data_IF_236028608124
#
_entry.id   IF_236028608124
#
_cell.length_a   1.000
_cell.length_b   1.000
_cell.length_c   1.000
_cell.angle_alpha   90.00
_cell.angle_beta   90.00
_cell.angle_gamma   90.00
#
_symmetry.space_group_name_H-M   'P 1'
#
loop_
_entity.id
_entity.type
_entity.pdbx_description
1 polymer ?
#
# COMPACT_ATOMS: atom_id res chain seq x y z
N UNK A 1 -8.04 -11.09 5.26
CA UNK A 1 -7.05 -10.41 6.04
C UNK A 1 -5.73 -11.87 6.28
N UNK A 2 -4.64 -11.65 5.38
CA UNK A 2 -4.42 -13.04 5.80
C UNK A 2 -3.05 -12.08 6.44
N UNK A 3 -2.67 -12.46 7.63
CA UNK A 3 -1.41 -12.27 8.12
C UNK A 3 -0.52 -13.41 7.52
N UNK A 4 0.45 -12.78 6.80
CA UNK A 4 1.13 -13.60 6.47
C UNK A 4 2.40 -14.08 7.42
N UNK A 5 2.51 -15.15 8.45
CA UNK A 5 3.37 -15.47 8.95
C UNK A 5 5.07 -14.90 8.91
N UNK A 6 5.38 -13.18 9.48
CA UNK A 6 6.79 -13.06 9.43
C UNK A 6 7.50 -13.54 10.11
N UNK A 7 7.50 -14.03 10.29
CA UNK A 7 8.59 -15.08 10.82
C UNK A 7 8.90 -16.71 10.65
N UNK A 8 8.27 -16.89 9.49
CA UNK A 8 9.01 -18.40 8.79
C UNK A 8 9.22 -18.26 7.57
N UNK A 9 9.25 -16.91 6.57
CA UNK A 9 9.27 -17.44 5.20
C UNK A 9 10.64 -16.79 4.66
N UNK A 10 11.76 -16.33 5.23
CA UNK A 10 12.72 -15.61 4.63
C UNK A 10 13.91 -16.85 4.62
N UNK A 11 13.81 -18.05 4.89
CA UNK A 11 14.57 -19.17 5.06
C UNK A 11 14.73 -19.82 3.87
N UNK A 12 13.76 -19.32 2.76
CA UNK A 12 13.42 -20.30 1.40
C UNK A 12 14.53 -19.52 0.28
N UNK A 13 15.17 -18.39 0.69
CA UNK A 13 15.94 -18.06 -0.34
C UNK A 13 17.88 -18.85 0.05
N UNK A 14 18.26 -18.76 -0.97
CA UNK A 14 19.35 -19.87 -1.30
C UNK A 14 20.50 -18.45 -0.90
N UNK A 15 21.00 -18.30 0.35
CA UNK A 15 22.19 -17.36 0.96
C UNK A 15 23.06 -16.89 -0.28
N UNK A 16 23.16 -17.16 -1.37
CA UNK A 16 23.78 -16.66 -2.84
C UNK A 16 22.71 -15.76 -3.43
N UNK A 17 21.52 -15.86 -3.18
CA UNK A 17 20.27 -15.20 -3.67
C UNK A 17 20.17 -13.94 -3.02
N UNK A 18 20.48 -13.96 -1.05
CA UNK A 18 20.13 -13.08 -0.50
C UNK A 18 21.64 -12.46 -0.47
N UNK A 19 23.27 -12.64 -0.80
CA UNK A 19 23.59 -11.83 -1.11
C UNK A 19 23.72 -11.30 -1.68
N UNK A 20 23.50 -11.36 -2.91
CA UNK A 20 23.40 -10.73 -4.74
C UNK A 20 22.31 -9.80 -4.00
N UNK A 21 21.37 -10.06 -3.49
CA UNK A 21 20.41 -8.83 -3.35
C UNK A 21 21.02 -7.67 -2.43
N UNK A 22 21.72 -7.70 -1.28
CA UNK A 22 22.56 -6.95 0.01
C UNK A 22 23.23 -6.26 -0.52
N UNK A 23 23.95 -6.64 -2.07
CA UNK A 23 24.86 -5.75 -2.70
C UNK A 23 24.64 -5.18 -3.67
N UNK A 24 23.08 -5.35 -3.98
CA UNK A 24 22.35 -4.11 -4.71
C UNK A 24 21.39 -3.53 -3.88
N UNK A 25 20.97 -4.04 -2.53
CA UNK A 25 20.33 -3.14 -1.67
C UNK A 25 20.66 -2.28 -0.81
N UNK A 26 21.91 -3.12 0.11
CA UNK A 26 22.56 -2.43 1.62
C UNK A 26 24.04 -2.02 1.57
N UNK A 27 25.04 -2.43 0.55
CA UNK A 27 26.24 -2.33 0.53
C UNK A 27 27.34 -3.11 -0.32
N UNK A 28 27.72 -2.53 -0.99
CA UNK A 28 28.55 -3.11 -1.86
C UNK A 28 29.64 -4.02 -0.82
N UNK A 29 29.80 -5.09 -0.10
CA UNK A 29 30.73 -6.20 0.07
C UNK A 29 31.01 -7.08 -0.93
N UNK A 30 32.05 -7.96 -1.49
CA UNK A 30 31.97 -9.11 -1.99
C UNK A 30 30.78 -10.04 -1.53
N UNK A 31 30.67 -10.57 -2.66
CA UNK A 31 29.86 -12.00 -2.11
C UNK A 31 30.31 -13.39 -1.23
N UNK A 32 31.61 -13.06 -1.15
CA UNK A 32 32.41 -13.59 -0.39
C UNK A 32 32.52 -13.65 0.87
N UNK A 33 32.75 -11.91 1.40
CA UNK A 33 32.57 -11.48 2.68
C UNK A 33 30.90 -11.85 3.15
N UNK A 34 29.63 -11.36 2.22
CA UNK A 34 28.13 -12.59 3.00
C UNK A 34 28.56 -13.72 2.98
N UNK A 35 28.76 -14.78 2.41
CA UNK A 35 29.09 -16.18 2.57
C UNK A 35 30.06 -16.46 3.63
N UNK A 36 30.57 -15.81 3.71
CA UNK A 36 31.52 -16.24 5.04
C UNK A 36 30.72 -16.59 6.46
N UNK A 37 29.67 -16.14 6.72
CA UNK A 37 28.85 -15.86 8.23
C UNK A 37 27.57 -16.06 7.87
N UNK A 38 27.18 -17.31 7.83
CA UNK A 38 25.58 -17.62 7.15
C UNK A 38 24.66 -16.93 8.39
N UNK A 39 25.16 -16.58 9.97
CA UNK A 39 24.58 -15.86 10.49
C UNK A 39 24.53 -14.34 10.76
N UNK A 40 25.15 -13.82 10.41
CA UNK A 40 25.36 -12.34 9.59
C UNK A 40 24.79 -12.19 8.02
N UNK A 41 25.10 -13.09 7.53
CA UNK A 41 24.13 -13.09 5.95
C UNK A 41 23.02 -12.82 6.43
N UNK A 42 22.01 -13.98 7.00
CA UNK A 42 20.56 -13.68 7.50
C UNK A 42 20.04 -13.31 8.76
N UNK A 43 20.89 -12.15 9.69
CA UNK A 43 20.58 -11.29 10.23
C UNK A 43 20.78 -9.70 9.44
N UNK A 44 21.46 -9.75 8.83
CA UNK A 44 21.53 -8.23 7.84
C UNK A 44 20.51 -8.53 6.64
N UNK A 45 20.52 -10.15 6.16
CA UNK A 45 19.20 -9.36 5.42
C UNK A 45 17.67 -9.47 5.62
N UNK A 46 17.42 -10.18 6.77
CA UNK A 46 16.33 -10.22 7.34
C UNK A 46 16.15 -8.56 7.82
N UNK A 47 17.01 -7.70 8.35
CA UNK A 47 16.57 -6.17 8.93
C UNK A 47 16.19 -5.48 7.54
N UNK A 48 17.34 -5.79 6.84
CA UNK A 48 17.40 -4.90 5.18
C UNK A 48 16.31 -4.88 4.37
N UNK A 49 15.39 -6.69 4.21
CA UNK A 49 14.57 -6.86 3.34
C UNK A 49 13.17 -6.69 4.10
N UNK A 50 12.90 -6.55 5.46
CA UNK A 50 12.02 -6.31 6.20
C UNK A 50 12.16 -4.38 6.36
N UNK A 51 13.12 -3.83 6.22
CA UNK A 51 12.87 -2.31 5.73
C UNK A 51 12.31 -2.05 4.31
N UNK A 52 13.08 -2.80 3.34
CA UNK A 52 13.10 -2.51 1.68
C UNK A 52 10.85 -2.75 1.45
N UNK A 53 10.95 -3.85 2.29
CA UNK A 53 9.32 -4.49 2.08
C UNK A 53 8.41 -3.12 2.73
N UNK A 54 8.89 -2.86 4.19
CA UNK A 54 7.93 -1.88 4.76
C UNK A 54 8.06 -0.48 3.95
N UNK A 55 8.95 -0.03 3.31
CA UNK A 55 9.18 1.36 2.63
C UNK A 55 8.39 1.23 1.47
N UNK A 56 8.23 -0.14 0.58
CA UNK A 56 7.61 -0.31 -0.78
C UNK A 56 6.17 -0.62 -0.39
N UNK A 57 5.91 -1.19 0.27
CA UNK A 57 4.48 -1.18 1.15
C UNK A 57 4.26 0.37 1.32
N UNK A 58 4.54 1.00 2.53
CA UNK A 58 4.33 2.31 2.88
C UNK A 58 3.77 3.02 1.24
N UNK A 59 4.93 3.17 0.27
CA UNK A 59 5.05 3.79 -1.28
C UNK A 59 3.28 3.50 -2.00
N UNK A 60 3.45 2.26 -2.15
CA UNK A 60 1.51 1.64 -2.73
C UNK A 60 0.54 2.26 -2.17
N UNK A 61 0.78 1.99 -0.60
CA UNK A 61 -0.60 2.43 0.12
C UNK A 61 -0.48 3.92 0.14
N UNK A 62 0.81 4.94 -0.02
CA UNK A 62 0.24 6.42 0.13
C UNK A 62 0.17 6.28 -1.65
N UNK A 63 -0.16 5.99 -2.74
CA UNK A 63 -0.37 6.27 -4.15
C UNK A 63 -1.96 5.87 -3.60
N UNK A 64 -2.40 4.33 -3.53
CA UNK A 64 -3.58 4.17 -3.10
C UNK A 64 -4.45 5.57 -2.13
N UNK A 65 -3.77 5.79 -1.36
CA UNK A 65 -4.44 6.77 -0.40
C UNK A 65 -5.16 8.13 -1.39
N UNK A 66 -4.19 8.32 -1.86
CA UNK A 66 -4.10 9.08 -2.67
C UNK A 66 -5.08 9.34 -3.90
N UNK A 67 -5.24 7.85 -4.57
CA UNK A 67 -6.08 7.54 -5.27
C UNK A 67 -7.66 7.86 -4.48
N UNK A 68 -7.88 7.35 -3.49
CA UNK A 68 -8.83 7.49 -2.59
C UNK A 68 -9.28 8.50 -2.78
N UNK A 69 -8.32 9.60 -2.15
CA UNK A 69 -8.50 10.65 -1.69
C UNK A 69 -9.21 11.56 -2.69
N UNK A 70 -8.56 11.90 -4.16
CA UNK A 70 -8.96 12.31 -5.24
C UNK A 70 -10.19 11.71 -5.63
N UNK A 71 -11.00 10.28 -5.64
CA UNK A 71 -11.98 10.01 -6.26
C UNK A 71 -12.99 10.63 -4.62
N UNK A 72 -12.76 10.29 -3.41
CA UNK A 72 -13.74 11.31 -2.28
C UNK A 72 -13.96 12.26 -2.39
N UNK A 73 -12.66 13.44 -2.48
CA UNK A 73 -13.14 15.06 -3.17
C UNK A 73 -13.50 15.17 -4.23
N UNK A 74 -13.98 14.24 -5.12
CA UNK A 74 -14.77 14.63 -6.23
C UNK A 74 -16.27 14.27 -6.06
N UNK A 75 -16.26 12.96 -5.03
CA UNK A 75 -17.63 12.65 -4.61
C UNK A 75 -18.44 13.98 -3.74
N UNK A 76 -17.51 14.23 -2.90
CA UNK A 76 -17.84 15.57 -2.06
C UNK A 76 -18.26 16.72 -2.81
N UNK A 77 -17.13 16.92 -3.56
CA UNK A 77 -17.80 17.99 -4.51
C UNK A 77 -19.20 18.14 -5.51
N UNK A 78 -19.66 16.55 -5.81
CA UNK A 78 -20.66 16.18 -6.76
C UNK A 78 -21.78 16.01 -5.96
N UNK A 79 -21.66 15.87 -4.91
CA UNK A 79 -22.59 15.67 -4.01
C UNK A 79 -23.56 17.27 -2.95
N UNK A 80 -22.15 18.26 -3.47
CA UNK A 80 -22.29 19.05 -2.27
C UNK A 80 -23.34 20.04 -3.70
N UNK A 81 -22.53 20.28 -4.89
CA UNK A 81 -23.41 20.40 -5.96
C UNK A 81 -24.84 19.90 -6.77
N UNK A 82 -24.86 18.99 -6.64
CA UNK A 82 -26.29 18.32 -6.39
C UNK A 82 -27.40 18.14 -5.33
N UNK A 83 -27.12 18.13 -4.09
CA UNK A 83 -27.80 18.18 -3.34
C UNK A 83 -27.81 19.77 -1.89
N UNK A 84 -26.78 20.67 -2.00
CA UNK A 84 -26.27 21.71 -1.80
C UNK A 84 -26.09 21.79 -0.70
N UNK A 85 -25.50 20.35 -0.15
CA UNK A 85 -25.17 20.08 1.54
C UNK A 85 -23.71 19.74 1.45
N UNK A 86 -23.06 19.60 2.25
CA UNK A 86 -22.07 19.01 2.37
C UNK A 86 -22.06 17.16 3.08
N UNK A 87 -21.42 16.63 2.50
CA UNK A 87 -22.04 15.14 2.28
C UNK A 87 -22.16 14.27 4.15
N UNK A 88 -20.56 15.23 4.58
CA UNK A 88 -20.18 15.08 5.82
C UNK A 88 -21.28 15.29 7.05
N UNK A 89 -21.55 16.36 6.33
CA UNK A 89 -23.27 17.28 8.11
C UNK A 89 -24.24 16.55 7.34
N UNK A 90 -24.54 16.00 6.02
CA UNK A 90 -25.82 14.88 6.03
C UNK A 90 -25.29 13.48 6.30
N UNK A 91 -24.42 13.05 6.24
CA UNK A 91 -24.22 12.00 7.28
C UNK A 91 -24.22 11.70 8.91
N UNK A 92 -23.84 13.09 9.19
CA UNK A 92 -23.80 13.13 10.71
C UNK A 92 -25.31 13.07 11.19
N UNK A 93 -26.58 13.45 10.19
CA UNK A 93 -27.75 13.51 10.07
C UNK A 93 -28.31 12.19 10.71
N UNK A 94 -27.86 11.03 8.99
CA UNK A 94 -28.01 10.01 8.83
C UNK A 94 -27.45 9.25 7.82
N UNK A 95 -26.35 8.72 8.28
CA UNK A 95 -25.23 7.94 7.28
C UNK A 95 -26.04 7.01 6.30
N UNK A 96 -27.16 6.28 6.61
CA UNK A 96 -27.56 5.65 5.55
C UNK A 96 -28.33 6.65 4.39
N UNK A 97 -28.69 7.14 4.61
CA UNK A 97 -29.54 8.17 4.05
C UNK A 97 -28.51 9.35 2.95
N UNK A 98 -27.72 9.43 3.34
CA UNK A 98 -26.02 10.36 3.18
C UNK A 98 -25.61 9.22 1.91
N UNK A 99 -25.32 7.95 2.32
CA UNK A 99 -25.08 7.14 1.69
C UNK A 99 -25.99 6.87 0.10
N UNK A 100 -26.93 6.57 0.52
CA UNK A 100 -27.94 6.21 -0.84
C UNK A 100 -28.04 6.96 -1.84
N UNK A 101 -28.00 8.68 -1.01
CA UNK A 101 -28.08 9.90 -2.05
C UNK A 101 -26.80 9.46 -2.99
N UNK A 102 -25.42 9.66 -2.15
CA UNK A 102 -24.14 9.23 -2.88
C UNK A 102 -23.67 8.13 -3.92
N UNK A 103 -24.58 7.41 -3.40
CA UNK A 103 -25.04 6.27 -4.93
C UNK A 103 -25.64 6.53 -5.94
N UNK A 104 -26.84 7.20 -5.63
CA UNK A 104 -27.68 8.03 -6.29
C UNK A 104 -26.94 8.95 -7.96
N UNK A 105 -25.60 9.22 -7.17
CA UNK A 105 -24.88 10.31 -8.22
C UNK A 105 -23.95 9.76 -8.35
N UNK A 106 -23.70 8.30 -8.23
CA UNK A 106 -22.25 7.51 -8.72
C UNK A 106 -21.84 7.71 -9.67
N UNK A 107 -21.89 8.10 -11.16
CA UNK A 107 -21.81 7.69 -12.16
C UNK A 107 -21.39 9.23 -12.59
N UNK A 108 -21.93 10.17 -11.52
CA UNK A 108 -21.01 11.70 -12.03
C UNK A 108 -19.62 11.79 -10.99
N UNK A 109 -19.38 10.69 -10.38
CA UNK A 109 -18.10 11.10 -9.48
C UNK A 109 -17.11 10.13 -9.80
N UNK A 110 -17.71 8.71 -9.62
CA UNK A 110 -16.92 7.58 -10.35
C UNK A 110 -16.53 7.54 -11.75
N UNK A 111 -15.06 7.69 -11.99
CA UNK A 111 -14.55 7.50 -13.44
C UNK A 111 -15.09 6.32 -14.24
N UNK A 112 -15.73 6.47 -15.42
CA UNK A 112 -15.85 5.38 -16.48
C UNK A 112 -14.15 4.99 -16.62
N UNK A 113 -14.38 3.69 -15.59
CA UNK A 113 -13.52 2.77 -15.76
C UNK A 113 -13.68 1.81 -17.05
N UNK A 114 -13.17 2.07 -18.39
CA UNK A 114 -13.49 0.91 -19.12
C UNK A 114 -12.37 0.57 -19.09
N UNK A 115 -12.33 -0.72 -18.52
CA UNK A 115 -11.24 -2.04 -18.59
C UNK A 115 -10.80 -2.34 -20.03
N UNK A 116 -9.93 -1.87 -20.25
CA UNK A 116 -9.16 -2.52 -21.50
C UNK A 116 -8.48 -3.08 -20.93
#
# INVERSE_FOLDING_TARGET
>A
MAAFSIFGGNNMLSNVKKASWLQSHYRDYSKRWYLADEARLNAIFNREYKIWLDEETAAIEEEQQAHIDKQASRMQAVYRAVYGVDFESDSRTSRFNACKRAQAIRDLWVPDIMVE
#
